data_IF_958702109972
#
_entry.id   IF_958702109972
#
_cell.length_a   1.000
_cell.length_b   1.000
_cell.length_c   1.000
_cell.angle_alpha   90.00
_cell.angle_beta   90.00
_cell.angle_gamma   90.00
#
_symmetry.space_group_name_H-M   'P 1'
#
loop_
_entity.id
_entity.type
_entity.pdbx_description
1 polymer ?
#
# COMPACT_ATOMS: atom_id res chain seq x y z
N UNK A 1 6.54 -5.20 11.20
CA UNK A 1 5.88 -5.04 9.55
C UNK A 1 6.01 -6.40 8.44
N UNK A 2 7.04 -6.88 8.24
CA UNK A 2 7.16 -8.29 7.29
C UNK A 2 5.73 -9.34 7.40
N UNK A 3 5.69 -9.43 8.69
CA UNK A 3 4.61 -10.63 9.40
C UNK A 3 3.45 -10.05 9.17
N UNK A 4 3.34 -8.54 9.18
CA UNK A 4 1.85 -8.09 8.76
C UNK A 4 1.54 -8.44 7.39
N UNK A 5 2.04 -8.29 6.23
CA UNK A 5 2.06 -8.78 5.34
C UNK A 5 1.91 -9.85 5.11
N UNK A 6 1.88 -10.74 5.72
CA UNK A 6 0.86 -12.47 5.62
C UNK A 6 -0.26 -12.19 6.61
N UNK A 7 -0.53 -10.67 7.03
CA UNK A 7 -1.59 -11.00 7.59
C UNK A 7 -2.65 -9.99 6.75
N UNK A 8 -2.11 -9.44 5.26
CA UNK A 8 -3.05 -9.13 4.41
C UNK A 8 -2.91 -7.28 4.70
N UNK A 9 -1.83 -6.88 5.49
CA UNK A 9 -1.18 -5.92 5.57
C UNK A 9 -0.71 -5.21 4.33
N UNK A 10 -0.87 -3.56 3.67
CA UNK A 10 -0.33 -3.20 2.88
C UNK A 10 0.73 -2.35 2.86
N UNK A 11 1.69 -2.49 2.97
CA UNK A 11 2.93 -1.65 3.21
C UNK A 11 3.17 -0.40 1.63
N UNK A 12 3.25 0.63 2.32
CA UNK A 12 3.39 1.92 1.28
C UNK A 12 4.27 2.81 1.93
N UNK A 13 5.32 3.15 1.14
CA UNK A 13 6.27 3.86 1.83
C UNK A 13 5.79 5.65 1.37
N UNK A 14 5.87 6.74 1.57
CA UNK A 14 5.42 8.28 2.12
C UNK A 14 7.20 9.02 2.89
N UNK A 15 8.14 9.44 1.83
CA UNK A 15 8.87 9.76 2.41
C UNK A 15 9.56 11.35 1.73
N UNK A 16 10.25 12.10 2.48
CA UNK A 16 10.66 13.14 1.94
C UNK A 16 12.22 13.03 1.77
N UNK A 17 12.45 12.07 0.53
CA UNK A 17 13.71 11.60 0.09
C UNK A 17 14.18 11.64 -1.44
N UNK A 18 15.00 12.33 -1.78
CA UNK A 18 15.31 11.75 -3.39
C UNK A 18 14.90 9.91 -3.90
N UNK A 19 14.19 9.40 -4.60
CA UNK A 19 14.05 7.98 -5.02
C UNK A 19 14.74 7.36 -5.20
N UNK A 20 16.36 7.58 -5.60
CA UNK A 20 17.02 7.04 -5.90
C UNK A 20 17.78 6.45 -4.65
N UNK A 21 18.18 7.47 -3.74
CA UNK A 21 18.21 7.60 -2.06
C UNK A 21 17.36 6.22 -1.29
N UNK A 22 15.95 6.19 -1.59
CA UNK A 22 15.68 5.85 -1.18
C UNK A 22 15.43 4.56 -1.14
N UNK A 23 15.26 4.06 -2.64
CA UNK A 23 15.70 2.60 -3.23
C UNK A 23 17.09 2.11 -2.78
N UNK A 24 18.01 2.57 -3.14
CA UNK A 24 19.43 2.22 -2.78
C UNK A 24 19.34 1.98 -1.21
N UNK A 25 18.56 2.44 -0.20
CA UNK A 25 18.51 2.25 1.24
C UNK A 25 17.50 1.02 0.88
N UNK A 26 16.94 0.31 0.19
CA UNK A 26 16.01 -0.61 0.01
C UNK A 26 16.81 -1.56 -0.13
N UNK A 27 17.64 -1.45 -1.40
CA UNK A 27 18.05 -2.66 -2.24
C UNK A 27 19.47 -2.94 -1.25
N UNK A 28 19.73 -2.45 -0.07
CA UNK A 28 21.18 -3.15 0.46
C UNK A 28 20.68 -4.33 0.85
N UNK A 29 22.27 -5.24 0.88
CA UNK A 29 22.05 -7.08 1.26
C UNK A 29 21.67 -7.10 2.57
N UNK A 30 21.58 -6.09 3.76
CA UNK A 30 21.15 -6.88 4.97
C UNK A 30 20.05 -5.24 5.40
N UNK A 31 18.72 -5.23 4.18
CA UNK A 31 17.61 -4.85 4.29
C UNK A 31 16.36 -5.90 4.77
N UNK A 32 15.92 -5.89 5.79
CA UNK A 32 14.59 -6.87 6.18
C UNK A 32 13.91 -6.37 4.90
N UNK A 33 13.38 -5.14 4.79
CA UNK A 33 12.29 -4.64 3.45
C UNK A 33 13.08 -4.39 2.48
N UNK A 34 12.38 -4.70 1.64
CA UNK A 34 13.14 -4.64 -0.04
C UNK A 34 11.97 -3.71 -1.27
N UNK A 35 12.20 -3.15 -1.82
CA UNK A 35 11.56 -2.60 -2.93
C UNK A 35 10.06 -3.45 -2.70
N UNK A 36 10.35 -4.47 -3.37
CA UNK A 36 9.04 -5.63 -3.81
C UNK A 36 8.10 -5.58 -2.90
N UNK A 37 8.49 -5.70 -1.41
CA UNK A 37 7.41 -5.39 -0.07
C UNK A 37 6.28 -4.39 -0.29
N UNK A 38 6.62 -3.68 -1.01
CA UNK A 38 5.90 -2.17 -0.74
C UNK A 38 4.74 -2.42 -2.18
N UNK A 39 3.53 -1.88 -2.24
CA UNK A 39 2.62 -2.19 -2.89
C UNK A 39 3.29 0.20 -3.98
N UNK A 40 3.29 0.92 -3.33
CA UNK A 40 3.57 2.40 -3.73
C UNK A 40 4.60 3.09 -2.86
N UNK A 41 5.61 3.55 -3.80
CA UNK A 41 7.06 4.41 -2.96
C UNK A 41 6.80 5.86 -3.58
N UNK A 42 6.27 6.11 -2.28
CA UNK A 42 6.48 8.03 -2.80
C UNK A 42 7.74 8.14 -1.59
N UNK A 43 8.66 8.77 -2.66
CA UNK A 43 9.69 9.62 -1.84
C UNK A 43 10.29 10.70 -2.65
N UNK A 44 9.59 11.79 -2.76
CA UNK A 44 9.89 13.38 -2.87
C UNK A 44 9.30 13.93 -1.76
N UNK A 45 9.44 15.02 -2.53
CA UNK A 45 9.85 16.60 -1.53
C UNK A 45 8.12 17.54 -1.26
N UNK A 46 7.78 16.75 -2.05
CA UNK A 46 5.54 17.10 -1.48
C UNK A 46 5.44 16.64 -0.15
N UNK A 47 4.29 17.38 -0.03
CA UNK A 47 3.71 17.06 1.50
C UNK A 47 3.41 15.48 1.69
N UNK A 48 3.83 14.93 3.03
CA UNK A 48 3.23 13.67 3.09
C UNK A 48 1.71 13.29 3.10
N UNK A 49 1.15 14.56 3.71
CA UNK A 49 -0.51 14.44 3.67
C UNK A 49 -1.01 14.61 2.11
N UNK A 50 -0.78 14.84 0.84
CA UNK A 50 -0.80 14.77 -0.27
C UNK A 50 -0.14 13.79 -0.75
N UNK A 51 0.93 13.18 -0.58
CA UNK A 51 1.25 11.58 -1.13
C UNK A 51 0.65 10.70 -0.30
N UNK A 52 0.12 10.47 0.50
CA UNK A 52 -1.03 9.76 1.76
C UNK A 52 -2.27 9.70 0.81
N UNK A 53 -3.08 10.94 0.06
CA UNK A 53 -4.11 11.12 -0.49
C UNK A 53 -4.13 10.06 -1.90
N UNK A 54 -2.47 10.12 -2.50
CA UNK A 54 -2.33 9.82 -3.77
C UNK A 54 -2.09 8.10 -3.55
N UNK A 55 -1.34 7.71 -2.29
CA UNK A 55 -1.69 6.36 -2.01
C UNK A 55 -2.94 5.58 -2.17
N UNK A 56 -3.84 6.39 -1.56
CA UNK A 56 -4.78 5.58 -1.21
C UNK A 56 -5.83 5.79 -2.69
N UNK A 57 -5.60 6.75 -3.37
CA UNK A 57 -6.21 6.83 -4.72
C UNK A 57 -5.55 5.42 -6.15
N UNK A 58 -4.30 5.44 -5.98
CA UNK A 58 -3.90 4.56 -6.54
C UNK A 58 -3.72 3.26 -6.15
N UNK A 59 -4.05 2.34 -4.83
CA UNK A 59 -4.55 1.41 -4.73
C UNK A 59 -6.36 1.39 -4.57
N UNK A 60 -6.65 2.02 -4.23
CA UNK A 60 -8.01 2.46 -4.87
C UNK A 60 -8.91 1.79 -3.73
N UNK A 61 -8.17 2.71 -2.57
CA UNK A 61 -9.35 2.68 -0.85
C UNK A 61 -9.13 3.76 -0.36
N UNK A 62 -9.70 4.31 0.30
CA UNK A 62 -10.20 4.66 1.18
C UNK A 62 -9.03 5.70 2.08
N UNK A 63 -8.85 6.88 2.66
CA UNK A 63 -8.13 7.65 3.42
C UNK A 63 -8.49 6.71 4.94
N UNK A 64 -9.30 6.30 5.51
CA UNK A 64 -9.83 5.48 6.82
C UNK A 64 -9.25 4.68 7.01
N UNK A 65 -8.65 3.69 5.54
CA UNK A 65 -8.09 2.33 6.02
C UNK A 65 -6.95 2.28 6.32
N UNK A 66 -6.02 3.89 6.00
CA UNK A 66 -4.61 3.78 6.19
C UNK A 66 -4.25 4.23 7.61
N UNK A 67 -2.87 4.02 8.17
CA UNK A 67 -2.66 3.77 9.51
C UNK A 67 -1.00 4.87 9.20
N UNK A 68 -0.80 6.04 9.46
CA UNK A 68 0.06 6.91 8.82
C UNK A 68 1.30 7.04 9.76
N UNK A 69 2.21 6.29 9.86
CA UNK A 69 3.51 5.81 10.66
C UNK A 69 4.63 6.94 10.48
N UNK A 70 5.26 7.63 11.49
CA UNK A 70 6.19 8.92 11.14
C UNK A 70 7.21 9.02 12.48
N UNK A 71 8.06 8.83 12.20
CA UNK A 71 8.94 9.56 13.49
C UNK A 71 9.00 11.40 13.88
N UNK A 72 8.77 11.88 12.61
CA UNK A 72 8.73 13.00 13.05
C UNK A 72 7.33 14.05 13.43
N UNK A 73 6.88 14.28 14.47
CA UNK A 73 5.80 14.72 15.27
C UNK A 73 5.00 15.77 14.84
N UNK A 74 5.84 16.46 13.87
CA UNK A 74 5.39 17.62 12.89
C UNK A 74 5.06 17.04 11.48
N UNK A 75 5.34 16.10 11.02
CA UNK A 75 5.08 15.33 9.54
C UNK A 75 2.95 14.72 10.16
N UNK A 76 3.66 13.76 11.42
CA UNK A 76 1.99 13.41 12.44
C UNK A 76 1.30 14.60 12.40
N UNK A 77 1.62 15.68 13.09
CA UNK A 77 0.64 16.53 13.17
C UNK A 77 -0.16 17.08 11.74
N UNK A 78 0.82 17.45 10.70
CA UNK A 78 0.32 17.60 9.49
C UNK A 78 -0.95 16.43 8.70
N UNK A 79 -0.51 15.54 8.93
CA UNK A 79 -1.26 14.33 8.24
C UNK A 79 -2.49 14.35 9.11
N UNK A 80 -2.65 14.18 10.54
CA UNK A 80 -3.98 14.05 11.44
C UNK A 80 -4.60 15.29 10.89
N UNK A 81 -4.12 16.91 11.33
CA UNK A 81 -4.74 17.63 10.59
C UNK A 81 -5.89 17.81 9.39
N UNK A 82 -4.56 17.44 8.01
CA UNK A 82 -5.39 17.57 6.49
C UNK A 82 -5.93 16.27 6.48
N UNK A 83 -5.39 15.04 6.86
CA UNK A 83 -6.64 13.67 6.64
C UNK A 83 -7.19 13.52 7.83
N UNK A 84 -7.93 13.92 8.04
CA UNK A 84 -8.28 13.14 9.81
C UNK A 84 -8.84 12.15 9.36
N UNK A 85 -9.47 11.66 8.72
CA UNK A 85 -9.60 10.24 8.42
C UNK A 85 -8.85 8.99 8.85
N UNK A 86 -7.41 9.35 8.71
CA UNK A 86 -6.39 8.58 8.36
C UNK A 86 -5.82 8.15 9.87
N UNK A 87 -5.73 7.41 10.33
CA UNK A 87 -4.96 6.74 11.94
C UNK A 87 -3.75 6.96 11.91
N UNK A 88 -3.45 7.95 13.34
CA UNK A 88 -1.93 8.24 13.22
C UNK A 88 -1.78 8.14 15.05
N UNK A 89 -0.91 6.50 14.77
CA UNK A 89 -0.13 6.19 15.95
C UNK A 89 0.54 7.76 16.36
N UNK A 90 0.81 7.49 18.16
CA UNK A 90 1.70 8.56 18.67
C UNK A 90 3.02 7.38 18.61
N UNK A 91 4.21 7.95 18.03
CA UNK A 91 5.12 7.35 18.37
C UNK A 91 6.11 8.32 19.22
N UNK A 92 6.72 7.35 19.99
CA UNK A 92 7.60 7.57 21.25
C UNK A 92 8.84 8.18 20.90
N UNK A 93 9.73 6.72 21.24
CA UNK A 93 11.16 6.77 20.91
C UNK A 93 11.40 5.46 20.39
N UNK A 94 12.41 5.46 19.46
CA UNK A 94 12.47 4.52 18.77
C UNK A 94 12.94 2.71 18.71
N UNK A 95 12.91 2.71 20.25
CA UNK A 95 12.99 1.72 20.97
C UNK A 95 11.49 1.63 20.96
N UNK A 96 10.44 1.92 21.68
CA UNK A 96 9.36 1.70 21.56
C UNK A 96 8.34 1.86 20.48
N UNK A 97 8.53 2.16 19.07
CA UNK A 97 7.83 2.09 17.97
C UNK A 97 6.96 0.70 17.64
N UNK A 98 7.71 -0.72 17.83
CA UNK A 98 7.25 -1.74 17.38
C UNK A 98 5.75 -1.89 18.74
N UNK A 99 5.88 -1.47 20.20
CA UNK A 99 5.32 -1.75 21.32
C UNK A 99 3.92 -0.70 20.67
N UNK A 100 4.27 0.63 20.62
CA UNK A 100 3.16 1.78 20.51
C UNK A 100 2.49 1.25 19.10
N UNK A 101 3.02 0.52 18.42
CA UNK A 101 2.20 -0.07 17.28
C UNK A 101 1.40 -1.03 17.49
N UNK A 102 1.78 -2.22 18.01
CA UNK A 102 1.21 -3.36 18.47
C UNK A 102 -0.12 -2.67 19.79
N UNK A 103 -0.26 -1.82 20.78
CA UNK A 103 -0.16 -1.60 21.54
C UNK A 103 -1.71 -0.52 20.92
N UNK A 104 -1.65 -0.04 19.83
CA UNK A 104 -3.21 0.93 19.09
C UNK A 104 -3.87 0.04 18.53
N UNK A 105 -3.06 -1.26 18.30
CA UNK A 105 -3.96 -2.62 17.65
C UNK A 105 -4.45 -2.00 16.70
N UNK A 106 -4.13 -1.48 15.84
CA UNK A 106 -4.65 -1.17 14.19
C UNK A 106 -4.31 -2.71 13.06
N UNK A 107 -3.63 -3.61 13.61
CA UNK A 107 -3.41 -4.70 12.85
C UNK A 107 -4.15 -5.98 13.18
N UNK A 108 -4.75 -5.92 14.22
CA UNK A 108 -5.47 -7.05 15.40
C UNK A 108 -6.47 -7.56 14.18
N UNK A 109 -6.31 -9.07 13.87
CA UNK A 109 -7.25 -9.44 12.92
C UNK A 109 -7.92 -10.71 14.13
N UNK A 110 -9.41 -10.48 14.17
CA UNK A 110 -9.71 -11.40 14.57
C UNK A 110 -9.87 -13.10 13.67
N UNK A 111 -10.05 -12.72 12.44
CA UNK A 111 -10.12 -13.97 11.58
C UNK A 111 -9.72 -13.62 10.00
N UNK A 112 -8.59 -14.73 10.03
CA UNK A 112 -8.22 -14.55 8.57
C UNK A 112 -8.98 -15.25 7.39
N UNK A 113 -9.55 -14.61 6.59
CA UNK A 113 -9.75 -15.30 5.31
C UNK A 113 -8.54 -15.23 4.36
N UNK A 114 -9.25 -16.35 3.48
CA UNK A 114 -8.54 -16.58 1.94
C UNK A 114 -8.22 -15.35 1.30
N UNK A 115 -9.03 -14.37 1.09
CA UNK A 115 -8.98 -13.12 0.55
C UNK A 115 -8.20 -12.18 1.11
N UNK A 116 -8.16 -12.28 2.32
CA UNK A 116 -7.05 -11.75 3.56
C UNK A 116 -5.48 -12.32 3.33
N UNK A 117 -5.21 -13.39 3.07
CA UNK A 117 -3.62 -13.90 2.99
C UNK A 117 -3.56 -13.39 1.34
N UNK A 118 -4.04 -13.53 0.11
CA UNK A 118 -3.90 -13.16 -1.09
C UNK A 118 -4.24 -11.42 -1.14
N UNK A 119 -4.78 -10.41 0.02
CA UNK A 119 -4.35 -9.02 -0.61
C UNK A 119 -3.31 -8.61 -1.43
N UNK A 120 -2.46 -8.71 -1.07
CA UNK A 120 -1.33 -8.57 -1.36
C UNK A 120 -1.07 -8.36 -2.74
N UNK A 121 -0.93 -9.96 -3.17
CA UNK A 121 -1.05 -10.37 -4.84
C UNK A 121 -2.14 -10.12 -5.82
N UNK A 122 -3.17 -9.67 -5.17
CA UNK A 122 -4.30 -9.06 -5.74
C UNK A 122 -4.20 -7.51 -6.05
N UNK A 123 -3.94 -6.83 -4.69
CA UNK A 123 -3.30 -4.97 -5.33
C UNK A 123 -2.22 -5.56 -5.96
N UNK A 124 -1.10 -5.72 -6.11
CA UNK A 124 -0.52 -6.00 -7.02
C UNK A 124 -0.76 -6.31 -8.60
N UNK A 125 -1.17 -7.23 -8.37
CA UNK A 125 -2.17 -7.67 -9.75
C UNK A 125 -2.91 -6.51 -10.13
N UNK A 126 -3.73 -5.51 -10.18
CA UNK A 126 -4.73 -4.60 -9.98
C UNK A 126 -3.56 -3.09 -10.15
N UNK A 127 -2.38 -2.55 -9.59
CA UNK A 127 -1.63 -2.02 -9.88
C UNK A 127 -1.04 -1.96 -11.49
N UNK A 128 -0.35 -3.38 -11.84
CA UNK A 128 0.05 -3.70 -12.67
C UNK A 128 -1.24 -3.67 -14.09
N UNK A 129 -2.33 -4.46 -13.57
CA UNK A 129 -2.99 -3.61 -14.95
C UNK A 129 -3.58 -2.31 -15.09
N UNK A 130 -3.61 -1.51 -13.89
CA UNK A 130 -3.66 0.08 -14.03
C UNK A 130 -2.62 0.82 -14.74
N UNK A 131 -1.58 0.35 -14.80
CA UNK A 131 0.13 0.77 -15.69
C UNK A 131 -0.10 0.37 -16.70
N UNK A 132 -1.05 -1.40 -17.18
CA UNK A 132 -0.63 -1.74 -18.76
C UNK A 132 -1.67 -0.88 -18.99
N UNK A 133 -2.76 -0.46 -18.44
CA UNK A 133 -3.85 0.06 -19.14
C UNK A 133 -3.42 1.61 -19.83
N UNK A 134 -2.97 2.37 -18.88
CA UNK A 134 -2.50 3.66 -18.94
C UNK A 134 -1.17 3.59 -20.01
N UNK A 135 -0.86 2.35 -20.45
CA UNK A 135 0.12 2.59 -21.73
C UNK A 135 -0.56 2.52 -23.00
N UNK A 136 -1.70 2.09 -23.08
CA UNK A 136 -2.42 2.33 -24.25
C UNK A 136 -3.10 3.63 -24.51
N UNK A 137 -3.44 4.00 -25.84
CA UNK A 137 -3.93 5.42 -26.45
C UNK A 137 -4.89 5.07 -26.55
N UNK A 138 -6.08 3.93 -26.79
CA UNK A 138 -7.28 3.05 -27.63
C UNK A 138 -7.87 2.00 -26.17
N UNK A 139 -8.68 2.28 -26.20
CA UNK A 139 -8.69 1.17 -24.82
C UNK A 139 -9.34 -0.09 -25.43
N UNK A 140 -9.96 -0.19 -26.70
CA UNK A 140 -10.18 -1.51 -27.22
C UNK A 140 -8.72 -2.34 -27.29
N UNK A 141 -7.73 -1.79 -27.92
CA UNK A 141 -6.14 -2.10 -28.36
C UNK A 141 -5.84 -2.80 -27.18
N UNK A 142 -6.05 -1.93 -25.66
CA UNK A 142 -6.09 -2.44 -24.62
C UNK A 142 -6.93 -3.60 -24.22
N UNK A 143 -7.90 -4.14 -24.16
CA UNK A 143 -9.10 -5.31 -24.23
C UNK A 143 -8.51 -6.08 -25.05
N UNK A 144 -8.04 -6.54 -26.16
CA UNK A 144 -7.12 -6.87 -27.36
C UNK A 144 -6.37 -7.71 -26.96
N UNK A 145 -5.36 -7.04 -25.85
CA UNK A 145 -3.79 -7.25 -25.43
C UNK A 145 -4.45 -8.45 -24.48
N UNK A 146 -5.25 -8.48 -23.98
CA UNK A 146 -5.95 -8.90 -22.61
C UNK A 146 -5.95 -10.46 -23.45
N UNK A 147 -6.42 -11.09 -24.43
CA UNK A 147 -6.33 -12.21 -24.89
C UNK A 147 -7.67 -12.91 -24.21
N UNK A 148 -8.31 -12.37 -23.90
CA UNK A 148 -9.49 -13.16 -22.96
C UNK A 148 -10.51 -13.75 -23.99
N UNK A 149 -10.80 -15.31 -22.91
CA UNK A 149 -11.62 -16.06 -23.47
C UNK A 149 -12.90 -16.33 -23.01
N UNK A 150 -13.93 -15.90 -23.71
CA UNK A 150 -15.41 -16.92 -23.03
C UNK A 150 -15.65 -18.03 -23.59
N UNK A 151 -15.96 -19.28 -22.63
CA UNK A 151 -16.67 -20.33 -22.95
C UNK A 151 -18.06 -20.02 -22.37
N UNK A 152 -18.80 -19.91 -23.52
CA UNK A 152 -20.55 -20.27 -22.75
C UNK A 152 -20.78 -21.60 -23.12
N UNK A 153 -21.08 -22.51 -21.59
CA UNK A 153 -21.63 -23.96 -21.57
C UNK A 153 -23.04 -23.69 -21.32
N UNK A 154 -23.88 -24.72 -22.00
CA UNK A 154 -25.62 -25.25 -21.83
C UNK A 154 -25.64 -24.98 -19.91
N UNK A 155 -27.05 -24.47 -19.61
CA UNK A 155 -27.31 -24.36 -18.51
C UNK A 155 -27.46 -25.63 -18.13
N UNK A 156 -27.21 -26.63 -16.73
CA UNK A 156 -26.92 -27.56 -16.24
C UNK A 156 -27.47 -27.26 -15.25
N UNK A 157 -28.96 -28.00 -15.10
CA UNK A 157 -29.42 -27.77 -13.81
C UNK A 157 -28.59 -28.83 -12.68
N UNK A 158 -29.03 -28.28 -11.36
CA UNK A 158 -28.41 -29.30 -10.47
C UNK A 158 -29.30 -30.12 -9.56
#
# INVERSE_FOLDING_TARGET
MKEQTDLGVLLNIDSKNDEENALAGLNRPDSILHPDDFLVIKANWEPKDRNLVEIASQINIGTDSLVFVDDNPAERHIVKSQVPEASVPEMTVPEHYITDLDRAGYFEVTALSRDDLSRNEMYKANLKRQSQEASFTDYHDYLLSLKMKAEILPFSPM
#
